data_IF_577759759394
#
_entry.id   IF_577759759394
#
_cell.length_a   1.000
_cell.length_b   1.000
_cell.length_c   1.000
_cell.angle_alpha   90.00
_cell.angle_beta   90.00
_cell.angle_gamma   90.00
#
_symmetry.space_group_name_H-M   'P 1'
#
loop_
_entity.id
_entity.type
_entity.pdbx_description
1 polymer ?
#
# COMPACT_ATOMS: atom_id res chain seq x y z
N UNK A 1 6.30 -0.13 -21.64
CA UNK A 1 7.66 -0.50 -21.09
C UNK A 1 8.01 -0.03 -20.28
N UNK A 2 9.30 -0.47 -19.78
CA UNK A 2 9.82 -0.44 -18.14
C UNK A 2 11.09 -0.92 -18.63
N UNK A 3 12.01 0.53 -17.78
CA UNK A 3 13.39 0.92 -18.23
C UNK A 3 14.21 1.28 -19.49
N UNK A 4 15.13 0.75 -19.80
CA UNK A 4 16.21 0.91 -21.22
C UNK A 4 15.81 -0.76 -21.81
N UNK A 5 15.86 -0.35 -23.10
CA UNK A 5 15.26 -1.54 -24.31
C UNK A 5 16.23 -0.87 -25.51
N UNK A 6 16.80 -2.37 -26.15
CA UNK A 6 17.57 -2.00 -27.44
C UNK A 6 16.24 -2.24 -28.57
N UNK A 7 16.31 -1.16 -29.45
CA UNK A 7 15.48 -1.18 -30.54
C UNK A 7 16.77 -1.23 -31.41
N UNK A 8 16.00 -2.26 -32.57
CA UNK A 8 17.23 -2.55 -34.02
C UNK A 8 16.16 -2.54 -34.88
N UNK A 9 16.72 -1.56 -35.96
CA UNK A 9 16.03 -0.68 -36.91
C UNK A 9 17.20 -1.69 -38.01
N UNK A 10 15.99 -2.39 -39.41
CA UNK A 10 16.81 -3.03 -40.03
C UNK A 10 15.67 -2.59 -41.16
N UNK A 11 16.26 -3.60 -42.37
CA UNK A 11 15.64 -2.92 -43.74
C UNK A 11 15.39 -4.26 -44.50
N UNK A 12 14.18 -5.05 -45.31
CA UNK A 12 14.08 -5.87 -46.10
C UNK A 12 14.14 -5.66 -47.37
N UNK A 13 14.46 -4.50 -47.61
CA UNK A 13 14.62 -4.10 -49.45
C UNK A 13 13.07 -3.13 -49.56
N UNK A 14 12.34 -3.51 -49.01
CA UNK A 14 11.42 -2.55 -49.45
C UNK A 14 10.63 -1.99 -48.68
N UNK A 15 10.46 -2.15 -47.12
CA UNK A 15 10.36 -1.59 -45.82
C UNK A 15 11.21 -1.67 -44.49
N UNK A 16 11.28 -0.50 -43.25
CA UNK A 16 11.52 -0.65 -42.30
C UNK A 16 11.18 -1.68 -41.40
N UNK A 17 11.99 -2.20 -40.76
CA UNK A 17 10.93 -3.45 -39.80
C UNK A 17 12.15 -2.74 -38.10
N UNK A 18 10.92 -3.16 -37.19
CA UNK A 18 11.76 -2.50 -36.19
C UNK A 18 11.47 -4.12 -34.99
N UNK A 19 12.60 -4.36 -34.14
CA UNK A 19 12.75 -5.08 -33.50
C UNK A 19 13.20 -4.73 -31.76
N UNK A 20 12.73 -5.64 -30.81
CA UNK A 20 13.06 -4.85 -29.62
C UNK A 20 13.40 -6.54 -28.50
N UNK A 21 14.12 -7.28 -29.95
CA UNK A 21 14.23 -8.50 -28.97
C UNK A 21 15.98 -8.61 -29.87
N UNK A 22 16.33 -7.86 -30.52
CA UNK A 22 17.72 -7.99 -31.00
C UNK A 22 17.70 -9.29 -32.83
N UNK A 23 16.32 -8.31 -33.18
CA UNK A 23 16.24 -9.36 -34.56
C UNK A 23 15.27 -10.42 -34.65
N UNK A 24 15.10 -11.16 -33.47
CA UNK A 24 14.22 -11.81 -33.71
C UNK A 24 12.82 -12.26 -34.03
N UNK A 25 12.19 -10.79 -33.64
CA UNK A 25 10.64 -10.33 -34.20
C UNK A 25 10.63 -9.00 -34.80
N UNK A 26 10.07 -8.89 -36.13
CA UNK A 26 9.72 -7.38 -36.73
C UNK A 26 8.80 -7.35 -37.04
N UNK A 27 8.59 -5.94 -36.46
CA UNK A 27 7.55 -4.93 -36.89
C UNK A 27 7.87 -4.35 -38.30
N UNK A 28 7.08 -4.43 -39.19
CA UNK A 28 7.23 -3.64 -40.42
C UNK A 28 6.57 -2.35 -40.36
N UNK A 29 7.10 -1.38 -40.63
CA UNK A 29 6.97 -0.15 -40.95
C UNK A 29 5.93 0.52 -41.81
N UNK A 30 4.87 0.97 -41.85
CA UNK A 30 4.06 1.47 -43.20
C UNK A 30 5.21 2.30 -43.73
N UNK A 31 4.73 2.15 -45.03
CA UNK A 31 5.40 3.48 -46.08
C UNK A 31 5.42 4.57 -45.85
N UNK A 32 6.41 5.45 -45.81
CA UNK A 32 6.33 7.00 -45.03
C UNK A 32 6.17 7.29 -43.16
N UNK A 33 5.97 6.09 -42.41
CA UNK A 33 6.54 6.16 -40.95
C UNK A 33 4.88 6.37 -40.65
N UNK A 34 5.00 6.11 -38.97
CA UNK A 34 3.51 6.79 -38.28
C UNK A 34 4.15 7.31 -37.29
N UNK A 35 3.56 8.26 -36.72
CA UNK A 35 3.73 9.17 -35.39
C UNK A 35 3.81 8.27 -34.31
N UNK A 36 3.44 7.15 -34.55
CA UNK A 36 2.73 6.22 -32.99
C UNK A 36 2.42 5.02 -33.02
N UNK A 37 3.94 4.22 -33.90
CA UNK A 37 3.86 2.97 -34.07
C UNK A 37 4.16 1.99 -33.06
N UNK A 38 3.14 1.01 -32.65
CA UNK A 38 3.33 0.18 -31.50
C UNK A 38 3.96 -0.87 -31.59
N UNK A 39 5.39 -1.10 -30.89
CA UNK A 39 5.81 -2.12 -30.91
C UNK A 39 5.71 -3.16 -29.57
N UNK A 40 5.50 -4.50 -30.20
CA UNK A 40 4.86 -5.15 -28.53
C UNK A 40 6.27 -6.55 -28.46
N UNK A 41 6.46 -6.23 -27.11
CA UNK A 41 7.69 -7.03 -26.40
C UNK A 41 7.20 -8.30 -26.29
N UNK A 42 7.31 -9.24 -27.51
CA UNK A 42 7.07 -10.38 -27.77
C UNK A 42 7.34 -11.58 -25.98
N UNK A 43 8.27 -11.21 -25.14
CA UNK A 43 8.72 -12.06 -24.36
C UNK A 43 8.26 -11.35 -22.44
N UNK A 44 7.73 -9.99 -23.02
CA UNK A 44 6.94 -9.39 -21.63
C UNK A 44 5.51 -8.58 -22.11
N UNK A 45 4.69 -8.81 -23.44
CA UNK A 45 3.57 -8.66 -23.53
C UNK A 45 3.25 -7.17 -23.86
N UNK A 46 4.49 -6.53 -23.30
CA UNK A 46 4.45 -4.42 -23.40
C UNK A 46 4.58 -3.96 -25.10
N UNK A 47 3.79 -2.45 -24.89
CA UNK A 47 3.85 -2.39 -25.76
C UNK A 47 4.47 -0.92 -25.70
N UNK A 48 5.78 -0.40 -26.86
CA UNK A 48 6.44 0.47 -26.99
C UNK A 48 6.02 1.43 -28.05
N UNK A 49 5.70 2.67 -27.98
CA UNK A 49 5.14 3.61 -28.95
C UNK A 49 6.43 4.20 -29.31
N UNK A 50 6.78 3.97 -30.87
CA UNK A 50 7.92 4.89 -31.50
C UNK A 50 7.32 5.49 -32.52
N UNK A 51 7.79 6.74 -32.54
CA UNK A 51 7.51 7.72 -34.04
C UNK A 51 8.44 7.11 -35.07
N UNK A 52 7.78 7.05 -36.09
CA UNK A 52 9.05 6.43 -37.33
C UNK A 52 8.77 7.15 -38.34
N UNK A 53 7.78 8.31 -38.60
CA UNK A 53 7.88 9.13 -39.82
C UNK A 53 9.45 9.79 -40.02
N UNK A 54 10.18 9.29 -39.62
CA UNK A 54 11.38 10.34 -40.07
C UNK A 54 12.59 9.06 -39.97
N UNK A 55 12.18 7.53 -39.60
CA UNK A 55 13.32 6.99 -39.95
C UNK A 55 14.21 6.66 -41.17
N UNK A 56 15.68 7.53 -41.45
CA UNK A 56 15.95 7.11 -42.53
C UNK A 56 17.25 6.22 -42.57
N UNK A 57 17.63 5.24 -41.54
CA UNK A 57 18.33 4.52 -41.44
C UNK A 57 18.38 3.07 -40.48
N UNK A 58 19.31 2.16 -40.79
CA UNK A 58 19.30 1.09 -40.18
C UNK A 58 20.42 1.19 -39.10
N UNK A 59 20.33 0.24 -37.47
CA UNK A 59 20.90 0.48 -37.04
C UNK A 59 20.59 -0.36 -35.57
N UNK A 60 21.28 0.10 -34.21
CA UNK A 60 20.99 -0.60 -33.28
C UNK A 60 20.89 0.99 -32.30
N UNK A 61 19.56 1.54 -31.50
CA UNK A 61 19.75 2.61 -30.57
C UNK A 61 18.93 1.68 -29.12
N UNK A 62 19.02 2.26 -28.17
CA UNK A 62 19.20 1.90 -26.84
C UNK A 62 18.03 3.31 -26.70
N UNK A 63 16.84 2.45 -26.36
CA UNK A 63 15.49 3.52 -26.34
C UNK A 63 15.14 3.21 -24.19
N UNK A 64 14.71 4.92 -24.56
CA UNK A 64 14.77 4.44 -22.64
C UNK A 64 13.53 5.13 -22.40
N UNK A 65 12.68 4.62 -21.39
CA UNK A 65 11.68 4.92 -20.51
C UNK A 65 11.63 5.76 -19.81
N UNK A 66 12.09 7.36 -19.58
CA UNK A 66 12.14 7.83 -18.00
C UNK A 66 10.66 7.41 -16.97
N UNK A 67 10.89 7.68 -15.89
CA UNK A 67 9.73 7.35 -14.88
C UNK A 67 9.21 5.55 -14.61
N UNK A 68 10.21 4.69 -15.06
CA UNK A 68 9.56 3.34 -14.96
C UNK A 68 10.68 2.24 -14.94
N UNK A 69 11.96 2.78 -14.25
CA UNK A 69 13.10 2.54 -13.80
C UNK A 69 12.30 1.08 -12.56
N UNK A 70 13.81 0.55 -12.56
CA UNK A 70 13.48 -0.82 -11.15
C UNK A 70 15.54 -0.98 -11.19
N UNK A 71 15.60 -0.90 -9.63
CA UNK A 71 17.02 -1.13 -9.25
C UNK A 71 17.86 -2.26 -10.04
N UNK A 72 16.87 -3.36 -10.13
CA UNK A 72 17.56 -4.48 -10.44
C UNK A 72 17.84 -4.08 -12.04
N UNK A 73 16.62 -3.76 -12.97
CA UNK A 73 16.86 -3.32 -14.22
C UNK A 73 17.78 -2.38 -14.51
N UNK A 74 18.21 -1.37 -13.75
CA UNK A 74 19.55 -0.33 -14.06
C UNK A 74 20.49 -0.92 -13.42
N UNK A 75 20.75 -1.62 -12.61
CA UNK A 75 21.59 -2.38 -12.14
C UNK A 75 21.99 -3.37 -13.46
N UNK A 76 21.45 -4.26 -13.56
CA UNK A 76 21.42 -5.05 -14.46
C UNK A 76 22.08 -4.34 -16.08
N UNK A 77 21.41 -3.34 -16.58
CA UNK A 77 21.17 -2.24 -18.04
C UNK A 77 23.20 -2.15 -17.26
N UNK A 78 23.31 -1.36 -16.23
CA UNK A 78 25.08 -0.78 -16.13
C UNK A 78 25.78 -1.63 -15.93
N UNK A 79 25.55 -2.88 -15.70
CA UNK A 79 26.78 -4.08 -15.87
C UNK A 79 26.69 -4.27 -16.92
N UNK A 80 25.85 -4.24 -17.74
CA UNK A 80 25.71 -4.96 -19.55
C UNK A 80 26.39 -3.79 -20.25
N UNK A 81 26.63 -2.68 -20.02
CA UNK A 81 27.18 -1.19 -20.28
C UNK A 81 28.80 -1.45 -20.14
N UNK A 82 28.75 -1.81 -19.26
CA UNK A 82 30.32 -1.93 -18.74
C UNK A 82 31.09 -2.92 -19.43
N UNK A 83 30.51 -4.15 -19.40
CA UNK A 83 30.88 -5.40 -19.89
C UNK A 83 31.32 -5.09 -21.52
N UNK A 84 30.07 -4.24 -22.28
CA UNK A 84 30.49 -3.67 -23.88
C UNK A 84 30.70 -5.08 -24.28
N UNK A 85 29.56 -5.92 -24.53
CA UNK A 85 29.05 -6.83 -25.53
C UNK A 85 28.91 -6.79 -26.69
N UNK A 86 28.22 -5.29 -26.61
CA UNK A 86 28.02 -4.68 -28.02
C UNK A 86 29.29 -3.99 -28.88
N UNK A 87 30.75 -3.51 -28.23
CA UNK A 87 31.73 -2.98 -28.96
C UNK A 87 31.49 -1.43 -29.21
N UNK A 88 30.66 -1.01 -28.12
CA UNK A 88 30.49 0.31 -28.05
C UNK A 88 31.72 1.28 -28.27
N UNK A 89 31.77 2.57 -28.66
CA UNK A 89 32.92 3.57 -28.32
C UNK A 89 33.29 4.13 -27.29
N UNK A 90 33.94 4.65 -26.80
CA UNK A 90 34.13 4.84 -25.35
C UNK A 90 32.72 6.01 -24.47
N UNK A 91 32.87 6.61 -26.13
CA UNK A 91 32.02 8.14 -25.81
C UNK A 91 30.50 7.54 -25.70
N UNK A 92 30.11 6.34 -26.15
CA UNK A 92 28.46 6.10 -25.94
C UNK A 92 28.96 5.26 -24.81
N UNK A 93 29.87 4.77 -24.06
CA UNK A 93 29.77 3.76 -22.84
C UNK A 93 29.59 4.60 -21.92
N UNK A 94 30.27 5.69 -21.96
CA UNK A 94 30.40 6.84 -21.21
C UNK A 94 28.86 7.24 -20.70
N UNK A 95 28.42 7.82 -21.58
CA UNK A 95 27.09 8.12 -21.58
C UNK A 95 25.97 7.60 -21.10
N UNK A 96 26.36 5.78 -21.67
CA UNK A 96 25.22 4.82 -21.10
C UNK A 96 25.49 4.59 -19.84
N UNK A 97 26.54 4.59 -19.19
CA UNK A 97 26.66 4.90 -17.39
C UNK A 97 26.64 5.90 -16.71
N UNK A 98 26.26 6.62 -17.13
CA UNK A 98 25.93 8.53 -17.08
C UNK A 98 24.13 8.28 -17.05
N UNK A 99 23.59 7.67 -17.66
CA UNK A 99 22.22 7.49 -17.69
C UNK A 99 21.79 6.75 -17.00
N UNK A 100 22.74 5.66 -17.01
CA UNK A 100 22.48 4.16 -15.48
C UNK A 100 22.08 4.96 -14.36
N UNK A 101 23.59 5.71 -14.12
CA UNK A 101 23.33 6.63 -12.89
C UNK A 101 22.08 7.15 -12.00
N UNK A 102 21.82 8.18 -13.66
CA UNK A 102 20.38 8.66 -13.50
C UNK A 102 19.16 8.24 -12.78
N UNK A 103 18.99 6.43 -13.40
CA UNK A 103 18.34 5.92 -13.44
C UNK A 103 18.52 5.10 -11.60
N UNK A 104 19.24 5.24 -11.31
CA UNK A 104 19.61 4.61 -10.04
C UNK A 104 18.95 5.57 -9.39
N UNK A 105 19.51 7.47 -9.10
CA UNK A 105 19.25 8.05 -8.86
C UNK A 105 17.79 8.28 -8.66
N UNK A 106 16.61 8.07 -9.45
CA UNK A 106 15.51 7.66 -9.71
C UNK A 106 14.75 6.88 -8.80
N UNK A 107 15.20 5.57 -8.87
CA UNK A 107 15.00 4.84 -8.08
C UNK A 107 14.79 5.03 -6.63
N UNK A 108 16.09 5.42 -6.01
CA UNK A 108 16.32 6.33 -5.13
C UNK A 108 15.43 6.64 -4.33
N UNK A 109 15.23 7.99 -5.63
CA UNK A 109 14.25 8.93 -5.03
C UNK A 109 12.79 8.36 -4.57
N UNK A 110 12.25 7.37 -5.70
CA UNK A 110 11.13 6.65 -5.79
C UNK A 110 10.94 5.99 -4.27
N UNK A 111 12.28 4.72 -3.95
CA UNK A 111 12.66 4.51 -2.07
C UNK A 111 12.21 5.57 -1.05
N UNK A 112 12.94 6.56 -1.22
CA UNK A 112 12.61 7.12 -0.33
C UNK A 112 11.00 8.03 -0.58
N UNK A 113 10.49 8.39 -1.12
CA UNK A 113 9.29 8.54 -1.18
C UNK A 113 8.21 7.40 -0.49
N UNK A 114 8.57 6.12 -1.10
CA UNK A 114 7.92 5.22 -0.59
C UNK A 114 7.96 4.94 1.08
N UNK A 115 9.18 4.85 1.55
CA UNK A 115 9.55 5.19 2.86
C UNK A 115 9.05 6.37 3.40
N UNK A 116 8.77 6.82 3.15
CA UNK A 116 7.82 8.38 3.70
C UNK A 116 6.85 8.26 3.98
N UNK A 117 5.89 7.40 2.81
CA UNK A 117 4.47 7.41 2.68
C UNK A 117 4.60 5.84 4.01
N UNK A 118 5.01 4.81 4.07
CA UNK A 118 4.97 3.68 5.00
C UNK A 118 5.15 4.15 6.52
N UNK A 119 6.02 5.41 6.41
CA UNK A 119 6.38 5.80 8.21
C UNK A 119 5.26 6.86 8.35
N UNK A 120 4.52 7.31 7.11
CA UNK A 120 3.32 7.98 7.71
C UNK A 120 2.03 6.99 8.14
N UNK A 121 2.32 5.93 7.19
CA UNK A 121 0.78 5.09 7.72
C UNK A 121 1.21 4.52 9.32
N UNK A 122 2.14 3.98 9.29
CA UNK A 122 2.97 3.40 10.56
C UNK A 122 2.22 4.49 11.69
N UNK A 123 2.70 6.06 11.81
CA UNK A 123 2.53 6.99 12.64
C UNK A 123 0.75 6.99 12.43
N UNK A 124 -0.13 6.48 11.53
CA UNK A 124 -0.99 6.91 11.68
C UNK A 124 -1.99 5.65 12.24
N UNK A 125 -1.50 4.82 12.02
CA UNK A 125 -1.66 3.17 12.84
C UNK A 125 -1.62 3.22 13.92
N UNK A 126 -0.56 4.18 14.66
CA UNK A 126 -0.07 4.08 16.03
C UNK A 126 -1.29 4.68 16.59
N UNK A 127 -1.56 5.98 15.72
CA UNK A 127 -2.59 6.67 16.29
C UNK A 127 -3.83 6.44 16.60
N UNK A 128 -4.50 5.38 15.50
CA UNK A 128 -5.53 4.69 15.37
C UNK A 128 -5.63 2.90 16.52
N UNK A 129 -4.12 3.28 17.07
CA UNK A 129 -4.02 2.05 18.11
C UNK A 129 -4.28 2.56 19.19
N UNK A 130 -3.60 4.12 19.95
CA UNK A 130 -4.05 4.59 20.76
C UNK A 130 -5.64 5.22 21.43
N UNK A 131 -6.05 5.67 19.72
CA UNK A 131 -7.93 5.97 19.75
C UNK A 131 -8.60 5.22 20.50
N UNK A 132 -7.87 3.63 19.79
CA UNK A 132 -9.16 2.32 20.62
C UNK A 132 -8.82 2.01 21.71
N UNK A 133 -7.49 1.98 22.19
CA UNK A 133 -7.25 1.79 23.55
C UNK A 133 -7.76 2.35 24.48
N UNK A 134 -8.14 4.03 24.54
CA UNK A 134 -8.42 5.29 25.21
C UNK A 134 -10.19 4.88 24.92
N UNK A 135 -10.94 4.47 23.60
CA UNK A 135 -12.39 3.86 23.77
C UNK A 135 -12.23 2.60 24.66
N UNK A 136 -11.44 1.69 24.51
CA UNK A 136 -11.35 0.53 25.68
C UNK A 136 -11.90 0.80 26.88
N UNK A 137 -10.92 1.85 27.47
CA UNK A 137 -10.76 1.89 28.88
C UNK A 137 -12.15 2.97 28.82
N UNK A 138 -12.69 3.98 28.33
CA UNK A 138 -14.24 4.57 28.41
C UNK A 138 -15.21 3.79 28.49
N UNK A 139 -14.92 2.63 27.58
CA UNK A 139 -16.02 1.64 27.56
C UNK A 139 -16.30 0.90 29.14
N UNK A 140 -15.09 0.56 29.53
CA UNK A 140 -14.65 -0.22 30.48
C UNK A 140 -15.17 0.29 32.32
N UNK A 141 -14.81 1.89 31.80
CA UNK A 141 -15.06 2.76 33.24
C UNK A 141 -16.82 3.42 32.80
N UNK A 142 -17.61 2.87 31.88
CA UNK A 142 -18.54 3.63 31.56
C UNK A 142 -19.43 2.00 32.22
N UNK A 143 -18.62 1.31 31.82
CA UNK A 143 -19.70 -0.85 32.44
C UNK A 143 -19.16 -0.97 34.15
N UNK A 144 -18.53 -0.43 34.24
CA UNK A 144 -17.85 0.22 35.79
C UNK A 144 -18.87 0.68 36.25
N UNK A 145 -19.07 1.63 36.30
CA UNK A 145 -20.25 2.73 36.49
C UNK A 145 -21.56 2.33 36.46
N UNK A 146 -21.82 1.68 35.37
CA UNK A 146 -23.26 0.87 35.14
C UNK A 146 -23.32 -0.12 36.36
N UNK A 147 -23.05 -0.79 36.50
CA UNK A 147 -22.47 -2.01 37.42
C UNK A 147 -22.79 -1.66 38.60
N UNK A 148 -21.71 -0.17 39.62
CA UNK A 148 -21.94 0.08 40.34
C UNK A 148 -23.07 0.35 40.92
N UNK A 149 -24.10 1.50 39.79
CA UNK A 149 -25.23 1.88 40.06
C UNK A 149 -26.33 0.83 40.41
N UNK A 150 -26.32 -0.35 39.14
CA UNK A 150 -27.24 -1.29 39.85
C UNK A 150 -26.78 -1.88 40.98
N UNK A 151 -25.67 -2.12 41.65
CA UNK A 151 -25.36 -2.83 43.16
C UNK A 151 -25.83 -1.86 44.03
N UNK A 152 -25.46 -0.40 44.02
CA UNK A 152 -26.44 0.47 44.80
C UNK A 152 -27.60 0.41 44.89
N UNK A 153 -28.48 0.80 43.87
CA UNK A 153 -29.71 0.31 43.53
C UNK A 153 -30.41 -1.00 44.13
N UNK A 154 -30.22 -2.40 44.11
CA UNK A 154 -30.11 -3.64 45.04
C UNK A 154 -29.73 -3.38 46.19
N UNK A 155 -28.68 -2.72 46.42
CA UNK A 155 -28.66 -2.56 48.38
C UNK A 155 -29.67 -1.32 49.11
N UNK A 156 -29.90 -0.64 48.15
CA UNK A 156 -31.62 0.63 48.84
C UNK A 156 -32.49 -0.30 48.74
N UNK A 157 -32.59 -1.36 47.53
CA UNK A 157 -34.31 -1.84 47.68
C UNK A 157 -33.75 -3.38 49.02
N UNK A 158 -33.01 -3.92 49.15
CA UNK A 158 -32.33 -4.40 50.36
C UNK A 158 -32.73 -4.20 51.72
N UNK A 159 -32.46 -3.08 51.76
CA UNK A 159 -32.15 -2.11 52.73
C UNK A 159 -33.90 -1.24 53.62
N UNK A 160 -34.46 -1.27 52.27
CA UNK A 160 -36.23 -0.94 52.54
C UNK A 160 -36.88 -2.00 53.03
N UNK A 161 -36.52 -3.43 52.56
CA UNK A 161 -37.26 -4.38 52.46
C UNK A 161 -36.98 -4.89 54.29
N UNK A 162 -35.91 -4.58 54.52
CA UNK A 162 -35.45 -4.85 55.56
C UNK A 162 -36.02 -4.13 56.89
N UNK A 163 -35.76 -3.06 56.62
CA UNK A 163 -37.01 -2.21 57.30
C UNK A 163 -38.29 -2.13 57.66
N UNK A 164 -38.70 -3.01 56.57
CA UNK A 164 -40.16 -2.53 56.71
C UNK A 164 -40.62 -4.42 57.47
N UNK A 165 -39.66 -5.22 56.94
CA UNK A 165 -39.36 -6.54 57.73
C UNK A 165 -39.51 -6.22 59.26
N UNK A 166 -38.81 -5.10 59.77
CA UNK A 166 -38.40 -5.03 61.14
C UNK A 166 -39.84 -4.12 61.72
N UNK A 167 -40.42 -3.39 60.93
CA UNK A 167 -41.69 -2.59 60.92
C UNK A 167 -42.75 -3.71 61.27
N UNK A 168 -42.72 -4.60 60.26
CA UNK A 168 -43.86 -5.70 60.55
C UNK A 168 -43.34 -6.62 61.71
N UNK A 169 -42.25 -6.70 62.35
CA UNK A 169 -42.26 -7.96 63.40
C UNK A 169 -42.58 -7.21 64.65
N UNK A 170 -42.02 -5.68 64.74
CA UNK A 170 -42.81 -5.01 65.50
C UNK A 170 -43.96 -4.71 66.02
N UNK A 171 -44.97 -4.44 65.09
CA UNK A 171 -45.81 -4.23 64.95
C UNK A 171 -47.23 -6.01 65.37
N UNK A 172 -45.96 -6.93 64.91
CA UNK A 172 -46.97 -8.16 65.33
C UNK A 172 -46.82 -8.46 66.58
N UNK A 173 -45.24 -8.44 66.72
CA UNK A 173 -45.14 -8.57 68.43
C UNK A 173 -45.73 -7.73 69.49
N UNK A 174 -45.99 -6.05 68.85
CA UNK A 174 -46.90 -5.27 69.64
C UNK A 174 -49.03 -6.23 69.55
N UNK A 175 -49.22 -7.00 68.82
CA UNK A 175 -50.53 -7.36 68.02
C UNK A 175 -50.54 -8.28 69.06
N UNK A 176 -49.47 -9.23 69.42
CA UNK A 176 -48.92 -10.66 70.19
C UNK A 176 -49.01 -10.36 71.89
N UNK A 177 -48.39 -9.34 71.92
CA UNK A 177 -48.81 -8.86 73.31
C UNK A 177 -49.94 -8.30 73.61
N UNK A 178 -50.81 -7.78 73.12
CA UNK A 178 -52.07 -7.01 73.59
C UNK A 178 -52.93 -8.11 73.37
N UNK A 179 -53.37 -9.57 72.96
CA UNK A 179 -53.84 -10.32 72.40
C UNK A 179 -53.71 -11.24 73.88
N UNK A 180 -52.65 -11.31 74.23
CA UNK A 180 -52.08 -12.43 75.40
C UNK A 180 -52.75 -11.53 76.20
N UNK A 181 -52.43 -9.87 76.89
CA UNK A 181 -53.21 -9.15 77.57
C UNK A 181 -54.95 -9.32 77.73
N UNK A 182 -55.36 -9.46 76.84
CA UNK A 182 -56.62 -9.89 76.95
C UNK A 182 -57.10 -11.13 77.27
N UNK A 183 -56.63 -12.16 76.63
CA UNK A 183 -56.67 -13.53 77.49
C UNK A 183 -56.74 -13.91 78.84
N UNK A 184 -55.97 -12.84 79.01
CA UNK A 184 -55.69 -13.15 80.68
C UNK A 184 -56.39 -12.15 81.63
N UNK A 185 -57.28 -11.85 81.21
CA UNK A 185 -59.01 -11.57 81.84
C UNK A 185 -59.82 -11.85 81.95
#
# INVERSE_FOLDING_TARGET
MRGDTWLTVDHDGDNYRLSLDDGVSFVTVPPGGTANQALTDPRTGRVLYVDTSGIAGTGVALVRVPGTYHAFHTLIGLRDTLINERGLDAEELVRGVTECVAGVEEVRNQLVQANVSAGSQIGFLDTLRRNLESMQFDTQDQTTRLQQADIAQIAIDLSRRQVLYQMSLSVAGKLMTVSLLDFLR
#
